data_IF_328021886263
#
_entry.id   IF_328021886263
#
_cell.length_a   1.000
_cell.length_b   1.000
_cell.length_c   1.000
_cell.angle_alpha   90.00
_cell.angle_beta   90.00
_cell.angle_gamma   90.00
#
_symmetry.space_group_name_H-M   'P 1'
#
loop_
_entity.id
_entity.type
_entity.pdbx_description
1 polymer ?
#
# COMPACT_ATOMS: atom_id res chain seq x y z
N UNK A 1 -25.78 -12.06 -15.22
CA UNK A 1 -24.20 -12.38 -14.72
C UNK A 1 -23.99 -10.80 -14.53
N UNK A 2 -24.19 -10.59 -12.79
CA UNK A 2 -23.76 -9.37 -12.45
C UNK A 2 -21.96 -9.32 -12.26
N UNK A 3 -21.16 -9.00 -12.90
CA UNK A 3 -19.72 -8.88 -13.03
C UNK A 3 -19.80 -8.11 -11.06
N UNK A 4 -19.42 -9.05 -10.38
CA UNK A 4 -18.61 -8.56 -9.50
C UNK A 4 -17.12 -8.61 -9.60
N UNK A 5 -17.23 -6.85 -9.89
CA UNK A 5 -15.61 -6.81 -10.39
C UNK A 5 -15.16 -6.34 -9.10
N UNK A 6 -14.08 -7.28 -8.86
CA UNK A 6 -13.27 -7.03 -7.14
C UNK A 6 -12.27 -6.25 -7.27
N UNK A 7 -12.77 -5.12 -7.08
CA UNK A 7 -11.44 -3.78 -6.79
C UNK A 7 -10.75 -4.13 -5.92
N UNK A 8 -9.45 -3.49 -6.42
CA UNK A 8 -7.92 -3.56 -5.53
C UNK A 8 -6.93 -1.82 -5.28
N UNK A 9 -7.04 -1.63 -4.39
CA UNK A 9 -6.55 -0.32 -4.29
C UNK A 9 -4.80 -0.49 -4.21
N UNK A 10 -4.06 0.38 -4.24
CA UNK A 10 -2.25 0.13 -4.12
C UNK A 10 -2.46 0.70 -1.88
N UNK A 11 -1.99 -0.24 -1.63
CA UNK A 11 -1.68 -0.16 -0.10
C UNK A 11 -0.15 0.82 -0.21
N UNK A 12 0.90 0.47 -0.86
CA UNK A 12 2.28 0.65 -0.92
C UNK A 12 3.02 0.30 -1.98
N UNK A 13 3.93 0.93 -2.36
CA UNK A 13 4.68 0.65 -3.62
C UNK A 13 6.15 0.81 -3.11
N UNK A 14 7.21 -0.04 -3.15
CA UNK A 14 8.86 -0.61 -2.81
C UNK A 14 9.39 -1.48 -3.96
N UNK A 15 10.76 -0.56 -3.52
CA UNK A 15 11.69 -1.62 -4.61
C UNK A 15 12.53 -2.30 -2.99
N UNK A 16 11.98 -2.79 -1.81
CA UNK A 16 13.01 -3.62 -1.13
C UNK A 16 12.44 -4.91 -1.18
N UNK A 17 13.24 -6.14 -1.22
CA UNK A 17 12.78 -7.41 -1.38
C UNK A 17 12.49 -7.84 -0.06
N UNK A 18 13.35 -6.75 1.22
CA UNK A 18 12.78 -7.85 2.46
C UNK A 18 11.54 -6.36 3.18
N UNK A 19 11.08 -5.70 2.83
CA UNK A 19 10.06 -5.15 3.06
C UNK A 19 8.70 -5.59 2.76
N UNK A 20 8.81 -6.15 1.29
CA UNK A 20 7.64 -7.08 1.17
C UNK A 20 7.61 -8.51 1.71
N UNK A 21 8.53 -9.20 2.25
CA UNK A 21 8.67 -10.42 2.91
C UNK A 21 7.75 -10.13 4.47
N UNK A 22 7.77 -8.71 4.84
CA UNK A 22 7.74 -8.35 6.00
C UNK A 22 6.08 -7.80 6.15
N UNK A 23 5.81 -7.30 4.67
CA UNK A 23 4.28 -6.60 4.47
C UNK A 23 3.43 -7.74 4.19
N UNK A 24 4.35 -8.70 3.35
CA UNK A 24 3.19 -10.44 3.31
C UNK A 24 2.83 -10.98 4.65
N UNK A 25 3.75 -11.02 5.66
CA UNK A 25 3.71 -11.82 6.50
C UNK A 25 2.51 -11.08 7.81
N UNK A 26 2.40 -10.16 7.62
CA UNK A 26 1.51 -9.14 8.62
C UNK A 26 0.10 -8.98 7.69
N UNK A 27 -0.01 -9.00 6.34
CA UNK A 27 -0.90 -9.12 5.86
C UNK A 27 -2.11 -10.57 6.02
N UNK A 28 -0.88 -11.25 6.01
CA UNK A 28 -1.27 -12.85 5.90
C UNK A 28 -2.09 -13.31 7.61
N UNK A 29 -0.90 -12.14 8.61
CA UNK A 29 -1.98 -12.86 9.79
C UNK A 29 -2.76 -11.79 10.29
N UNK A 30 -3.28 -10.76 9.24
CA UNK A 30 -4.39 -9.91 9.29
C UNK A 30 -5.98 -10.09 8.96
N UNK A 31 -5.53 -11.46 7.79
CA UNK A 31 -6.73 -12.10 7.14
C UNK A 31 -7.02 -10.86 5.83
N UNK A 32 -5.82 -10.36 5.55
CA UNK A 32 -5.90 -9.20 4.35
C UNK A 32 -6.08 -9.92 2.92
N UNK A 33 -7.05 -9.73 1.89
CA UNK A 33 -6.29 -10.23 0.72
C UNK A 33 -6.12 -9.50 0.25
N UNK A 34 -4.68 -9.54 -0.40
CA UNK A 34 -3.82 -8.69 -1.39
C UNK A 34 -3.16 -9.49 -2.21
N UNK A 35 -2.65 -8.76 -3.30
CA UNK A 35 -1.68 -9.12 -4.81
C UNK A 35 -0.11 -8.54 -4.49
N UNK A 36 0.92 -8.63 -5.10
CA UNK A 36 1.96 -7.89 -5.68
C UNK A 36 1.97 -7.47 -6.73
N UNK A 37 1.77 -6.53 -7.76
CA UNK A 37 1.53 -6.34 -8.65
C UNK A 37 3.73 -5.76 -8.86
N UNK A 38 4.17 -6.60 -10.45
CA UNK A 38 5.32 -6.45 -10.22
C UNK A 38 6.24 -7.34 -9.33
N UNK A 39 5.96 -8.44 -8.21
CA UNK A 39 6.45 -9.78 -7.32
C UNK A 39 7.63 -9.65 -8.57
N UNK A 40 7.39 -10.69 -9.62
CA UNK A 40 8.56 -11.34 -10.51
C UNK A 40 8.51 -10.61 -11.98
N UNK A 41 9.11 -9.31 -12.00
CA UNK A 41 9.54 -8.83 -12.79
C UNK A 41 11.07 -9.04 -13.55
N UNK A 42 11.19 -9.59 -14.69
CA UNK A 42 12.84 -9.39 -15.26
C UNK A 42 13.90 -8.46 -14.41
N UNK A 43 15.01 -9.51 -14.28
CA UNK A 43 15.75 -8.56 -13.25
C UNK A 43 16.17 -7.61 -13.09
N UNK A 44 16.60 -6.89 -14.84
CA UNK A 44 16.64 -5.90 -14.81
C UNK A 44 16.17 -4.45 -15.28
N UNK A 45 14.40 -5.22 -14.45
CA UNK A 45 13.44 -3.66 -14.64
C UNK A 45 13.42 -3.68 -13.01
N UNK A 46 13.81 -4.58 -11.99
CA UNK A 46 13.59 -4.00 -10.68
C UNK A 46 14.07 -2.91 -10.20
N UNK A 47 14.87 -2.17 -10.47
CA UNK A 47 14.99 -0.86 -10.45
C UNK A 47 14.09 0.25 -10.47
N UNK A 48 13.41 -0.04 -11.96
CA UNK A 48 12.54 0.49 -12.70
C UNK A 48 11.39 0.94 -12.03
N UNK A 49 10.80 -0.87 -12.06
CA UNK A 49 9.46 -1.11 -11.46
C UNK A 49 9.52 -0.93 -10.30
N UNK A 50 8.78 -0.29 -9.00
CA UNK A 50 8.32 -0.91 -7.78
C UNK A 50 7.10 -2.09 -8.01
N UNK A 51 7.84 -2.64 -7.29
CA UNK A 51 6.40 -3.52 -6.30
C UNK A 51 5.65 -3.13 -6.03
N UNK A 52 3.87 -3.15 -6.28
CA UNK A 52 2.64 -2.57 -5.40
C UNK A 52 2.41 -3.38 -4.86
N UNK A 53 1.61 -3.45 -3.67
CA UNK A 53 0.86 -4.43 -2.97
C UNK A 53 -0.54 -3.60 -2.90
N UNK A 54 -1.66 -4.62 -3.43
CA UNK A 54 -2.98 -4.15 -4.26
C UNK A 54 -3.01 -5.04 -3.02
N UNK A 55 -4.42 -4.00 -2.45
CA UNK A 55 -5.29 -4.64 -1.39
C UNK A 55 -6.81 -4.45 -2.11
N UNK A 56 -7.45 -5.71 -1.68
CA UNK A 56 -9.02 -5.21 -1.66
C UNK A 56 -9.50 -3.93 -0.88
N UNK A 57 -10.25 -3.28 -1.92
CA UNK A 57 -11.05 -1.87 -1.85
C UNK A 57 -11.48 -1.94 -0.55
N UNK A 58 -12.56 -3.10 -0.10
CA UNK A 58 -12.83 -3.13 1.58
C UNK A 58 -12.31 -2.96 2.23
N UNK A 59 -11.06 -3.82 2.02
CA UNK A 59 -10.09 -3.60 3.21
C UNK A 59 -8.88 -2.69 3.39
N UNK A 60 -9.38 -1.89 2.61
CA UNK A 60 -7.90 -0.76 2.22
C UNK A 60 -7.52 0.06 3.45
N UNK A 61 -9.04 0.31 4.29
CA UNK A 61 -8.60 1.19 5.53
C UNK A 61 -8.18 0.46 6.39
N UNK A 62 -8.72 -1.03 6.89
CA UNK A 62 -7.21 -2.14 7.94
C UNK A 62 -6.35 -1.82 7.25
N UNK A 63 -5.94 -2.29 5.83
CA UNK A 63 -4.83 -2.57 5.81
C UNK A 63 -4.01 -1.27 5.72
N UNK A 64 -4.35 0.06 5.93
CA UNK A 64 -3.39 1.38 6.19
C UNK A 64 -3.08 1.32 7.61
N UNK A 65 -4.60 1.04 8.44
CA UNK A 65 -4.56 0.99 9.87
C UNK A 65 -3.58 0.32 10.26
N UNK A 66 -3.29 -0.77 10.39
CA UNK A 66 -2.14 -1.83 10.30
C UNK A 66 -0.83 -1.77 10.15
N UNK A 67 -0.38 -0.85 9.10
CA UNK A 67 0.35 -0.23 8.51
C UNK A 67 0.97 0.56 9.03
N UNK A 68 0.05 1.42 9.62
CA UNK A 68 0.59 2.99 10.02
C UNK A 68 1.80 2.68 10.90
N UNK A 69 1.91 2.34 11.92
CA UNK A 69 2.84 2.70 12.80
C UNK A 69 3.88 1.23 12.68
N UNK A 70 4.33 1.19 11.35
CA UNK A 70 5.24 0.55 10.70
C UNK A 70 5.96 1.24 10.13
N UNK A 71 7.41 1.21 10.64
CA UNK A 71 8.72 1.69 10.28
C UNK A 71 9.48 0.95 9.23
N UNK A 72 8.41 1.21 7.63
CA UNK A 72 9.00 0.04 6.73
C UNK A 72 10.80 1.34 6.03
N UNK A 73 11.50 0.42 5.74
CA UNK A 73 12.96 0.93 5.37
C UNK A 73 12.19 1.89 4.40
N UNK A 74 11.73 1.84 3.33
CA UNK A 74 11.83 2.97 2.32
C UNK A 74 10.03 3.37 1.64
N UNK A 75 9.52 3.25 2.71
CA UNK A 75 8.09 4.32 2.30
C UNK A 75 8.19 5.37 2.27
N UNK A 76 7.99 5.88 0.71
CA UNK A 76 8.06 6.78 0.22
C UNK A 76 6.71 8.18 0.28
N UNK A 77 5.76 7.01 0.68
CA UNK A 77 4.43 7.99 0.44
C UNK A 77 3.24 7.59 1.92
N UNK A 78 3.83 7.46 3.08
CA UNK A 78 2.93 7.55 4.03
C UNK A 78 2.77 8.76 4.96
N UNK A 79 3.08 9.85 4.00
CA UNK A 79 3.21 11.49 4.62
C UNK A 79 1.89 11.61 4.77
N UNK A 80 0.78 11.46 6.10
CA UNK A 80 -0.09 12.19 6.29
C UNK A 80 -0.81 13.34 5.93
N UNK A 81 -1.31 13.49 4.62
CA UNK A 81 -2.08 14.88 4.07
C UNK A 81 -3.35 15.23 5.21
N UNK A 82 -2.54 15.31 7.09
CA UNK A 82 -3.53 16.23 7.62
C UNK A 82 -3.34 17.41 8.47
N UNK A 83 -3.91 18.15 7.90
CA UNK A 83 -4.25 19.87 8.52
C UNK A 83 -3.13 20.85 7.52
N UNK A 84 -3.93 21.35 6.68
CA UNK A 84 -4.25 22.71 6.57
C UNK A 84 -4.96 23.13 6.40
N UNK A 85 -5.91 23.41 7.73
CA UNK A 85 -7.18 23.80 8.02
C UNK A 85 -6.30 25.52 8.36
N UNK A 86 -6.36 26.12 7.24
CA UNK A 86 -5.77 27.66 7.68
C UNK A 86 -7.59 28.40 7.26
N UNK A 87 -8.05 28.60 8.52
CA UNK A 87 -8.72 29.71 8.27
C UNK A 87 -8.27 30.65 8.21
N UNK A 88 -8.64 31.75 6.72
CA UNK A 88 -8.78 32.79 6.59
C UNK A 88 -10.47 33.90 7.24
N UNK A 89 -9.87 34.44 8.08
CA UNK A 89 -10.99 35.16 8.29
C UNK A 89 -11.67 36.02 7.11
N UNK A 90 -12.92 35.81 6.76
CA UNK A 90 -13.40 36.85 5.90
C UNK A 90 -13.29 38.42 6.01
N UNK A 91 -12.86 39.07 6.00
CA UNK A 91 -13.09 40.23 5.57
C UNK A 91 -13.46 41.50 4.30
#
# INVERSE_FOLDING_TARGET
>A
MENDFTEYEILLETHNAGDRVFIKSILDAEGIIYFIQNEYVAPYLFNALPMKVMVKKDQIGKAKEILKDIKLSYTYNLRDKTKDTNNDPED
#
